data_IF_554759219210
#
_entry.id   IF_554759219210
#
_cell.length_a   1.000
_cell.length_b   1.000
_cell.length_c   1.000
_cell.angle_alpha   90.00
_cell.angle_beta   90.00
_cell.angle_gamma   90.00
#
_symmetry.space_group_name_H-M   'P 1'
#
loop_
_entity.id
_entity.type
_entity.pdbx_description
1 polymer ?
#
# COMPACT_ATOMS: atom_id res chain seq x y z
N UNK A 1 4.79 7.48 -8.04
CA UNK A 1 5.77 6.92 -6.85
C UNK A 1 6.13 7.76 -7.31
N UNK A 2 7.68 8.13 -6.80
CA UNK A 2 9.10 8.49 -7.29
C UNK A 2 9.17 7.85 -7.98
N UNK A 3 10.10 6.45 -7.37
CA UNK A 3 10.93 6.05 -8.08
C UNK A 3 10.41 5.25 -9.58
N UNK A 4 8.61 5.20 -9.65
CA UNK A 4 7.90 4.81 -10.86
C UNK A 4 8.25 6.01 -11.98
N UNK A 5 7.96 7.29 -11.52
CA UNK A 5 8.15 8.49 -12.42
C UNK A 5 9.77 8.82 -12.90
N UNK A 6 10.78 7.97 -11.66
CA UNK A 6 12.17 7.67 -12.43
C UNK A 6 12.14 6.37 -13.08
N UNK A 7 11.41 5.91 -14.20
CA UNK A 7 11.49 4.98 -14.64
C UNK A 7 11.73 3.51 -14.14
N UNK A 8 12.03 3.78 -12.77
CA UNK A 8 13.01 2.72 -12.28
C UNK A 8 11.58 1.05 -11.32
N UNK A 9 12.00 0.29 -11.76
CA UNK A 9 11.62 -0.65 -11.41
C UNK A 9 11.75 -0.64 -9.56
N UNK A 10 10.30 -0.91 -8.91
CA UNK A 10 10.45 -0.49 -7.59
C UNK A 10 8.60 -1.89 -7.26
N UNK A 11 9.04 -2.96 -7.52
CA UNK A 11 8.07 -3.93 -7.31
C UNK A 11 8.17 -4.33 -5.42
N UNK A 12 9.35 -3.84 -4.80
CA UNK A 12 9.62 -4.74 -3.51
C UNK A 12 9.41 -3.28 -2.88
N UNK A 13 9.67 -2.36 -3.02
CA UNK A 13 9.61 -0.75 -2.60
C UNK A 13 8.06 -0.84 -2.38
N UNK A 14 7.34 -1.04 -3.67
CA UNK A 14 5.86 -0.79 -3.62
C UNK A 14 4.95 -1.82 -3.22
N UNK A 15 5.45 -2.86 -2.81
CA UNK A 15 5.08 -3.85 -1.81
C UNK A 15 4.92 -3.63 -0.16
N UNK A 16 6.28 -3.12 0.06
CA UNK A 16 6.80 -2.93 1.22
C UNK A 16 5.75 -1.52 2.05
N UNK A 17 5.77 -0.59 0.78
CA UNK A 17 4.79 0.74 1.22
C UNK A 17 3.09 0.30 1.09
N UNK A 18 2.91 -0.72 0.21
CA UNK A 18 1.61 -0.79 0.33
C UNK A 18 1.15 -1.84 1.88
N UNK A 19 1.92 -2.54 1.93
CA UNK A 19 1.35 -3.21 3.68
C UNK A 19 2.26 -2.48 4.99
N UNK A 20 3.04 -1.60 4.84
CA UNK A 20 2.96 -0.97 5.86
C UNK A 20 2.09 0.12 6.11
N UNK A 21 1.30 0.96 4.77
CA UNK A 21 0.42 1.83 4.93
C UNK A 21 -1.06 1.54 4.89
N UNK A 22 -0.96 0.23 4.59
CA UNK A 22 -2.57 -0.65 4.69
C UNK A 22 -2.58 -0.62 6.82
N UNK A 23 -1.23 -1.85 6.74
CA UNK A 23 -1.76 -1.97 8.22
C UNK A 23 -1.40 -0.66 9.16
N UNK A 24 -0.63 0.35 9.41
CA UNK A 24 -0.29 1.06 10.10
C UNK A 24 -1.75 2.42 9.44
N UNK A 25 -2.24 2.34 8.84
CA UNK A 25 -3.83 2.73 8.27
C UNK A 25 -5.21 2.03 9.09
N UNK A 26 -5.53 1.16 9.08
CA UNK A 26 -6.18 0.12 10.00
C UNK A 26 -5.68 0.30 11.33
N UNK A 27 -4.00 0.50 11.97
CA UNK A 27 -4.25 0.66 13.46
C UNK A 27 -4.75 1.78 13.90
N UNK A 28 -4.27 2.83 12.82
CA UNK A 28 -5.32 4.50 12.98
C UNK A 28 -6.42 4.45 13.43
N UNK A 29 -7.32 3.76 12.35
CA UNK A 29 -8.84 3.78 12.64
C UNK A 29 -9.31 3.26 13.78
N UNK A 30 -8.71 1.93 14.11
CA UNK A 30 -8.46 1.59 15.22
C UNK A 30 -8.58 2.08 16.28
N UNK A 31 -7.58 2.65 16.78
CA UNK A 31 -7.09 3.53 17.94
C UNK A 31 -8.55 4.94 17.61
N UNK A 32 -8.98 5.17 16.86
CA UNK A 32 -10.00 6.30 16.65
C UNK A 32 -10.86 5.89 17.43
N UNK A 33 -11.26 4.83 17.08
CA UNK A 33 -13.22 4.05 17.49
C UNK A 33 -12.49 3.58 18.98
N UNK A 34 -11.11 3.32 19.19
CA UNK A 34 -11.08 3.52 21.04
C UNK A 34 -11.64 4.41 21.87
N UNK A 35 -10.97 5.88 20.78
CA UNK A 35 -11.05 7.15 21.82
C UNK A 35 -12.34 7.86 21.81
N UNK A 36 -13.09 7.92 20.97
CA UNK A 36 -14.39 7.69 20.49
C UNK A 36 -15.40 6.80 21.51
N UNK A 37 -15.01 5.65 22.19
CA UNK A 37 -15.54 4.45 22.85
C UNK A 37 -17.09 3.94 22.20
N UNK A 38 -18.26 3.67 22.57
CA UNK A 38 -19.42 3.34 21.94
C UNK A 38 -19.37 4.42 20.67
N UNK A 39 -19.43 5.17 20.78
CA UNK A 39 -19.47 6.62 19.50
C UNK A 39 -18.89 6.15 18.33
N UNK A 40 -17.58 5.52 19.17
CA UNK A 40 -17.12 5.30 17.49
C UNK A 40 -17.41 4.26 16.46
N UNK A 41 -18.87 3.62 16.85
CA UNK A 41 -19.58 2.48 15.96
C UNK A 41 -20.40 3.17 15.79
N UNK A 42 -20.87 4.86 15.98
CA UNK A 42 -21.69 5.83 15.62
C UNK A 42 -21.46 5.78 14.03
N UNK A 43 -22.47 5.86 13.23
CA UNK A 43 -22.52 6.53 11.84
C UNK A 43 -22.60 8.35 11.73
N UNK A 44 -22.58 8.79 13.24
CA UNK A 44 -22.62 10.27 13.63
C UNK A 44 -21.06 10.64 13.72
N UNK A 45 -20.11 9.65 13.63
CA UNK A 45 -19.06 10.24 13.67
C UNK A 45 -18.19 9.46 12.06
N UNK A 46 -17.29 9.99 11.78
CA UNK A 46 -16.63 9.36 10.02
C UNK A 46 -15.56 8.07 10.63
N UNK A 47 -15.12 7.89 11.81
CA UNK A 47 -14.76 7.22 12.66
C UNK A 47 -14.73 5.92 12.33
N UNK A 48 -15.89 5.25 12.16
CA UNK A 48 -16.43 4.01 11.85
C UNK A 48 -16.18 3.71 10.73
N UNK A 49 -16.32 4.74 9.61
CA UNK A 49 -16.19 4.61 8.22
C UNK A 49 -14.58 4.13 7.67
N UNK A 50 -14.02 5.18 8.60
CA UNK A 50 -12.35 4.88 8.53
C UNK A 50 -11.88 3.34 8.71
N UNK A 51 -12.39 3.09 9.83
CA UNK A 51 -12.00 1.48 10.27
C UNK A 51 -12.58 0.32 8.81
N UNK A 52 -13.81 0.44 8.57
CA UNK A 52 -14.33 -0.45 7.76
C UNK A 52 -13.70 -0.17 6.07
N UNK A 53 -13.19 0.98 5.54
CA UNK A 53 -12.43 1.02 4.65
C UNK A 53 -11.07 0.51 4.89
N UNK A 54 -10.23 1.11 5.51
CA UNK A 54 -8.48 0.39 5.54
C UNK A 54 -8.94 -0.93 6.30
N UNK A 55 -9.98 -1.81 6.86
CA UNK A 55 -10.06 -2.87 6.82
C UNK A 55 -9.71 -3.74 5.50
N UNK A 56 -10.79 -3.32 4.48
CA UNK A 56 -10.29 -3.47 3.04
C UNK A 56 -8.95 -3.41 2.53
N UNK A 57 -8.18 -2.45 2.98
CA UNK A 57 -6.81 -2.01 2.11
C UNK A 57 -5.79 -3.15 2.67
N UNK A 58 -5.86 -3.83 3.71
CA UNK A 58 -5.18 -5.44 4.05
C UNK A 58 -5.30 -6.26 3.75
N UNK A 59 -6.50 -6.66 2.68
CA UNK A 59 -7.07 -7.37 2.33
C UNK A 59 -6.60 -7.42 0.51
N UNK A 60 -7.25 -6.61 0.17
CA UNK A 60 -7.27 -6.01 -1.37
C UNK A 60 -5.80 -6.41 -2.22
N UNK A 61 -5.55 -6.43 -3.25
CA UNK A 61 -4.28 -6.50 -3.94
C UNK A 61 -2.66 -7.13 -2.91
N UNK A 62 -3.12 -7.90 -2.30
CA UNK A 62 -2.45 -8.79 -1.72
C UNK A 62 -2.25 -8.39 -0.13
N UNK A 63 -2.71 -9.69 0.83
CA UNK A 63 -2.71 -9.73 2.17
C UNK A 63 -1.44 -9.00 2.74
N UNK A 64 -0.97 -8.73 4.16
CA UNK A 64 0.03 -8.49 4.65
C UNK A 64 0.97 -9.28 4.74
N UNK A 65 0.37 -10.67 5.27
CA UNK A 65 1.13 -11.30 4.87
C UNK A 65 1.94 -12.35 3.80
N UNK A 66 1.36 -11.78 2.89
CA UNK A 66 2.04 -11.92 1.08
C UNK A 66 2.83 -10.99 1.16
N UNK A 67 2.76 -9.59 1.76
CA UNK A 67 3.80 -8.66 1.27
C UNK A 67 5.16 -8.88 2.18
N UNK A 68 4.77 -9.35 3.38
CA UNK A 68 5.84 -9.94 4.54
C UNK A 68 6.31 -10.87 3.95
N UNK A 69 5.70 -11.99 3.01
CA UNK A 69 6.65 -13.79 2.72
C UNK A 69 7.40 -12.77 1.54
N UNK A 70 6.78 -11.72 0.71
CA UNK A 70 7.57 -11.20 -0.17
C UNK A 70 8.98 -10.40 0.47
N UNK A 71 8.78 -9.68 1.13
CA UNK A 71 9.86 -8.58 1.97
C UNK A 71 10.67 -9.58 2.55
N UNK A 72 10.25 -11.29 3.22
CA UNK A 72 11.36 -12.37 3.56
C UNK A 72 12.24 -12.75 2.34
N UNK A 73 11.28 -13.16 0.92
CA UNK A 73 12.15 -13.61 -0.04
C UNK A 73 12.87 -12.97 -0.39
N UNK A 74 12.88 -11.60 -0.71
CA UNK A 74 13.98 -10.59 -1.08
C UNK A 74 14.98 -10.82 -0.38
N UNK A 75 14.58 -10.71 1.40
CA UNK A 75 16.02 -10.47 2.32
C UNK A 75 16.80 -10.97 2.65
N UNK A 76 15.99 -13.11 1.76
CA UNK A 76 16.94 -14.44 2.08
C UNK A 76 17.76 -14.64 0.91
N UNK A 77 17.06 -13.64 0.10
CA UNK A 77 18.03 -14.47 -1.31
C UNK A 77 16.76 -14.94 -2.59
N UNK A 78 16.30 -16.20 -1.61
CA UNK A 78 14.88 -17.01 -2.43
C UNK A 78 14.03 -16.47 -3.63
N UNK A 79 13.87 -14.88 -3.30
CA UNK A 79 13.12 -14.40 -4.58
C UNK A 79 13.71 -13.12 -4.93
N UNK A 80 13.93 -13.56 -6.84
CA UNK A 80 14.90 -12.17 -7.31
C UNK A 80 13.92 -11.78 -8.56
N UNK A 81 13.68 -10.13 -8.92
CA UNK A 81 13.42 -10.05 -9.78
C UNK A 81 13.03 -10.52 -11.26
N UNK A 82 12.50 -11.28 -12.21
CA UNK A 82 12.99 -11.24 -13.63
C UNK A 82 12.96 -10.04 -14.16
N UNK A 83 14.12 -10.32 -15.39
CA UNK A 83 14.02 -9.55 -16.71
C UNK A 83 12.30 -8.77 -17.08
N UNK A 84 12.29 -7.37 -17.11
CA UNK A 84 11.21 -6.70 -17.37
C UNK A 84 11.31 -7.23 -18.97
N UNK A 85 9.52 -7.33 -19.69
CA UNK A 85 9.40 -7.38 -21.12
C UNK A 85 9.73 -6.01 -21.66
N UNK A 86 9.26 -5.20 -21.14
CA UNK A 86 9.66 -3.66 -21.57
C UNK A 86 9.86 -2.80 -20.21
N UNK A 87 10.99 -2.05 -20.27
CA UNK A 87 11.41 -1.44 -18.90
C UNK A 87 10.19 0.52 -18.80
N UNK A 88 10.08 0.75 -17.79
CA UNK A 88 9.12 1.45 -17.67
C UNK A 88 9.88 2.74 -18.02
N UNK A 89 9.02 3.75 -18.58
CA UNK A 89 9.30 5.20 -19.57
C UNK A 89 9.68 5.78 -17.96
N UNK A 90 10.51 6.75 -18.10
CA UNK A 90 10.40 7.89 -17.00
C UNK A 90 8.94 8.95 -17.16
N UNK A 91 8.65 9.14 -16.29
CA UNK A 91 7.52 10.23 -16.15
C UNK A 91 8.16 11.38 -17.70
N UNK A 92 7.60 12.02 -18.38
CA UNK A 92 8.06 13.28 -18.97
C UNK A 92 6.75 13.96 -18.95
N UNK A 93 6.65 15.04 -18.63
CA UNK A 93 5.86 16.13 -19.02
C UNK A 93 5.25 16.30 -19.99
N UNK A 94 5.99 16.40 -21.28
CA UNK A 94 5.91 17.04 -22.55
C UNK A 94 4.71 15.93 -23.31
N UNK A 95 5.27 14.30 -23.02
CA UNK A 95 4.15 13.59 -23.29
C UNK A 95 2.87 13.35 -22.74
N UNK A 96 2.74 13.78 -21.50
CA UNK A 96 1.69 13.53 -20.13
C UNK A 96 0.89 14.80 -20.51
N UNK A 97 1.73 16.10 -21.02
CA UNK A 97 0.68 16.76 -21.33
C UNK A 97 -0.47 17.38 -22.67
N UNK A 98 -0.01 16.10 -23.31
CA UNK A 98 -0.30 16.40 -25.14
C UNK A 98 -1.34 15.32 -25.06
N UNK A 99 -1.59 14.28 -24.08
CA UNK A 99 -3.14 13.47 -24.47
C UNK A 99 -4.08 14.27 -23.27
#
# INVERSE_FOLDING_TARGET
GWMKNEGQRNTRETSMAKWYATDHSFQAAHEAIQIHGAYGYSDEYDVERYLRNSRGAIIYEGTSEIHQLMQAGYLLGTRKDKPLRCELPAYDPESWQNE
#
